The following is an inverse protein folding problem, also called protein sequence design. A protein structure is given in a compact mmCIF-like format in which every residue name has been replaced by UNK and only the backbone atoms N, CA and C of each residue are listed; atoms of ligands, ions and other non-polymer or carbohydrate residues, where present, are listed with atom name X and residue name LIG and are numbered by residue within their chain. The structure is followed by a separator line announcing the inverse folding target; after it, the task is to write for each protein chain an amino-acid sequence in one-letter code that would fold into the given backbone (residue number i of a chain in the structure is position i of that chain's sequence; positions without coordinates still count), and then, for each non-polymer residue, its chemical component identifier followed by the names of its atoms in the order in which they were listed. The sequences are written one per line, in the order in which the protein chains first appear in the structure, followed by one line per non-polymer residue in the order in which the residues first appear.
data_IF_447857346446
#
_entry.id   IF_447857346446
#
_cell.length_a   1.000
_cell.length_b   1.000
_cell.length_c   1.000
_cell.angle_alpha   90.00
_cell.angle_beta   90.00
_cell.angle_gamma   90.00
#
_symmetry.space_group_name_H-M   'P 1'
#
loop_
_entity.id
_entity.type
_entity.pdbx_description
1 polymer ?
#
# COMPACT_ATOMS: atom_id res chain seq x y z
N UNK A 1 20.82 -14.60 -9.00
CA UNK A 1 19.68 -15.19 -8.20
C UNK A 1 19.38 -17.16 -8.66
N UNK A 2 18.98 -17.39 -8.38
CA UNK A 2 18.81 -19.04 -8.87
C UNK A 2 17.22 -19.32 -9.72
N UNK A 3 16.78 -20.03 -10.25
CA UNK A 3 15.97 -20.16 -11.03
C UNK A 3 14.74 -20.86 -10.01
N UNK A 4 15.33 -21.44 -9.16
CA UNK A 4 13.73 -21.61 -8.10
C UNK A 4 13.18 -20.19 -7.58
N UNK A 5 14.20 -19.11 -6.55
CA UNK A 5 13.48 -18.49 -6.33
C UNK A 5 13.33 -16.99 -7.43
N UNK A 6 13.42 -16.90 -8.63
CA UNK A 6 12.93 -16.70 -9.65
C UNK A 6 11.67 -16.60 -9.36
N UNK A 7 11.48 -18.14 -10.11
CA UNK A 7 9.76 -18.54 -10.02
C UNK A 7 9.10 -18.29 -9.04
N UNK A 8 9.51 -18.45 -7.93
CA UNK A 8 9.09 -17.95 -6.74
C UNK A 8 8.42 -16.38 -6.66
N UNK A 9 9.34 -15.64 -6.86
CA UNK A 9 9.43 -14.22 -6.78
C UNK A 9 8.05 -14.02 -7.73
N UNK A 10 8.59 -14.23 -9.50
CA UNK A 10 8.07 -14.36 -10.01
C UNK A 10 6.15 -14.44 -9.52
N UNK A 11 5.98 -15.09 -9.34
CA UNK A 11 4.45 -15.89 -8.68
C UNK A 11 3.81 -15.06 -7.79
N UNK A 12 4.73 -14.86 -6.93
CA UNK A 12 4.91 -13.96 -5.47
C UNK A 12 4.06 -12.46 -6.53
N UNK A 13 4.64 -12.13 -7.25
CA UNK A 13 4.51 -10.55 -7.31
C UNK A 13 3.00 -11.01 -8.20
N UNK A 14 3.19 -11.59 -9.33
CA UNK A 14 2.16 -11.57 -9.98
C UNK A 14 0.44 -11.83 -9.23
N UNK A 15 0.70 -12.41 -7.78
CA UNK A 15 -0.65 -12.72 -7.08
C UNK A 15 -1.07 -11.38 -6.01
N UNK A 16 0.70 -10.71 -5.57
CA UNK A 16 0.09 -9.66 -4.81
C UNK A 16 0.31 -8.28 -5.94
N UNK A 17 0.59 -8.24 -6.85
CA UNK A 17 0.09 -7.07 -8.25
C UNK A 17 -1.28 -7.19 -8.70
N UNK A 18 -1.78 -8.40 -8.71
CA UNK A 18 -3.56 -8.91 -8.73
C UNK A 18 -4.15 -7.94 -7.74
N UNK A 19 -3.95 -8.71 -6.48
CA UNK A 19 -4.24 -8.09 -5.27
C UNK A 19 -4.16 -6.44 -5.01
N UNK A 20 -3.33 -5.83 -5.14
CA UNK A 20 -3.30 -4.32 -5.35
C UNK A 20 -3.77 -3.46 -6.51
N UNK A 21 -3.81 -4.08 -7.57
CA UNK A 21 -4.70 -4.17 -8.35
C UNK A 21 -6.43 -3.71 -8.37
N UNK A 22 -7.05 -5.18 -7.62
CA UNK A 22 -8.06 -4.90 -7.37
C UNK A 22 -8.24 -4.12 -6.29
N UNK A 23 -7.24 -3.79 -5.43
CA UNK A 23 -7.86 -2.68 -4.41
C UNK A 23 -7.79 -1.51 -4.86
N UNK A 24 -7.06 -1.24 -6.08
CA UNK A 24 -7.12 -0.13 -6.20
C UNK A 24 -8.05 0.78 -7.67
N UNK A 25 -8.89 -0.71 -8.30
CA UNK A 25 -9.98 -0.84 -8.58
C UNK A 25 -11.02 -0.21 -8.14
N UNK A 26 -10.87 -1.11 -6.53
CA UNK A 26 -11.71 -1.11 -5.80
C UNK A 26 -12.31 0.49 -5.28
N UNK A 27 -11.26 0.98 -4.59
CA UNK A 27 -11.05 2.55 -4.67
C UNK A 27 -11.57 3.48 -5.64
N UNK A 28 -11.19 3.28 -7.05
CA UNK A 28 -11.47 3.99 -8.02
C UNK A 28 -13.28 3.81 -8.25
N UNK A 29 -13.66 2.94 -8.19
CA UNK A 29 -14.77 2.57 -7.92
C UNK A 29 -15.50 3.49 -6.92
N UNK A 30 -15.08 3.28 -5.77
CA UNK A 30 -15.71 3.89 -4.33
C UNK A 30 -15.56 5.77 -4.80
N UNK A 31 -14.90 5.96 -5.31
CA UNK A 31 -15.15 7.52 -5.75
C UNK A 31 -16.11 7.44 -6.44
N UNK A 32 -17.17 7.09 -7.04
CA UNK A 32 -18.12 7.07 -7.59
C UNK A 32 -19.23 6.78 -6.75
N UNK A 33 -19.08 5.59 -6.10
CA UNK A 33 -20.28 5.05 -5.40
C UNK A 33 -20.52 5.28 -3.97
N UNK A 34 -19.60 6.38 -2.90
CA UNK A 34 -19.39 5.98 -1.63
C UNK A 34 -18.42 4.95 -1.12
N UNK A 35 -17.92 3.92 -1.67
CA UNK A 35 -16.94 3.23 -1.46
C UNK A 35 -17.58 2.42 -0.44
N UNK A 36 -16.43 1.70 -0.23
CA UNK A 36 -17.33 0.11 0.77
C UNK A 36 -16.04 -0.06 2.41
N UNK A 37 -16.57 0.08 3.50
CA UNK A 37 -15.87 -0.20 4.75
C UNK A 37 -16.33 -1.67 4.81
N UNK A 38 -15.27 -2.03 5.25
CA UNK A 38 -15.63 -3.86 5.54
C UNK A 38 -14.51 -4.18 6.56
N UNK A 39 -15.05 -3.78 8.19
CA UNK A 39 -14.36 -4.27 9.12
C UNK A 39 -13.46 -2.98 9.62
N UNK A 40 -12.17 -3.87 9.24
CA UNK A 40 -10.82 -3.35 9.17
C UNK A 40 -10.73 -2.00 8.05
N UNK A 41 -10.68 -2.50 6.74
CA UNK A 41 -10.63 -1.72 5.90
C UNK A 41 -11.68 -0.86 5.39
N UNK A 42 -11.12 0.54 5.05
CA UNK A 42 -11.71 1.49 4.60
C UNK A 42 -10.78 1.73 3.16
N UNK A 43 -12.11 1.62 2.12
CA UNK A 43 -12.20 2.00 0.84
C UNK A 43 -12.77 2.93 -0.01
N UNK A 44 -13.88 3.75 1.47
CA UNK A 44 -14.63 4.68 1.25
C UNK A 44 -13.65 5.55 0.85
N UNK A 45 -12.49 5.92 1.81
CA UNK A 45 -12.02 7.37 2.34
C UNK A 45 -12.55 7.81 3.14
N UNK A 46 -13.35 7.73 3.45
CA UNK A 46 -13.84 8.58 5.23
C UNK A 46 -13.28 9.66 5.94
N UNK A 47 -12.00 8.49 5.88
CA UNK A 47 -10.79 9.50 6.87
C UNK A 47 -9.71 10.32 6.23
N UNK A 48 -9.65 10.19 4.74
CA UNK A 48 -8.55 11.22 3.54
C UNK A 48 -9.45 11.41 1.99
N UNK A 49 -10.76 12.21 2.51
CA UNK A 49 -11.03 12.32 1.23
C UNK A 49 -10.37 12.63 -0.10
N UNK A 50 -10.22 13.72 0.24
CA UNK A 50 -9.43 14.33 -0.57
C UNK A 50 -8.10 13.84 -1.01
N UNK A 51 -7.25 12.87 -0.41
CA UNK A 51 -6.24 11.73 -0.75
C UNK A 51 -6.89 11.10 -2.01
N UNK A 52 -7.92 9.84 -1.50
CA UNK A 52 -8.58 8.76 -2.08
C UNK A 52 -8.68 8.62 -3.90
N UNK A 53 -8.56 9.44 -4.31
CA UNK A 53 -8.24 9.53 -6.18
C UNK A 53 -7.11 9.14 -6.41
N UNK A 54 -5.90 10.00 -5.35
CA UNK A 54 -4.47 9.91 -6.06
C UNK A 54 -4.52 8.08 -5.41
N UNK A 55 -4.54 8.28 -4.06
CA UNK A 55 -4.04 6.64 -3.70
C UNK A 55 -4.98 5.41 -4.80
N UNK A 56 -5.79 5.46 -5.12
CA UNK A 56 -6.64 4.73 -6.33
C UNK A 56 -5.86 4.68 -7.03
N UNK A 57 -5.73 5.18 -7.87
CA UNK A 57 -4.95 5.81 -8.91
C UNK A 57 -3.08 4.97 -8.48
N UNK A 58 -2.82 5.65 -7.90
CA UNK A 58 -1.26 4.40 -7.25
C UNK A 58 -1.72 3.94 -6.99
N UNK A 59 -2.24 3.05 -6.07
CA UNK A 59 -2.56 1.57 -6.41
C UNK A 59 -2.53 1.23 -7.54
N UNK A 60 -3.82 1.35 -8.43
CA UNK A 60 -3.67 0.70 -9.77
C UNK A 60 -2.88 0.54 -10.91
N UNK A 61 -1.97 1.68 -10.89
CA UNK A 61 -0.60 1.78 -11.26
C UNK A 61 0.45 0.57 -10.75
N UNK A 62 0.65 0.92 -9.42
CA UNK A 62 1.57 -0.18 -8.80
C UNK A 62 1.07 -1.29 -8.90
N UNK A 63 -0.09 -1.90 -8.88
CA UNK A 63 -0.36 -3.54 -9.24
C UNK A 63 -0.12 -3.73 -11.24
N UNK A 64 -0.35 -3.05 -11.61
CA UNK A 64 -0.34 -3.11 -13.22
C UNK A 64 1.42 -3.13 -13.05
N UNK A 65 2.33 -2.36 -12.69
CA UNK A 65 4.07 -2.27 -12.42
C UNK A 65 4.50 -3.80 -12.20
N UNK A 66 3.58 -4.34 -11.07
CA UNK A 66 3.76 -5.38 -10.58
C UNK A 66 3.19 -6.58 -11.07
N UNK A 67 2.52 -6.50 -12.01
CA UNK A 67 1.58 -7.70 -12.85
C UNK A 67 2.77 -7.30 -14.11
N UNK A 68 3.18 -6.29 -14.74
CA UNK A 68 4.06 -6.52 -15.85
C UNK A 68 5.52 -6.60 -15.38
N UNK A 69 6.12 -6.40 -14.11
CA UNK A 69 7.59 -6.94 -13.52
C UNK A 69 7.44 -9.24 -13.28
N UNK A 70 6.52 -9.46 -14.14
CA UNK A 70 6.21 -10.86 -13.74
C UNK A 70 7.05 -11.82 -15.11
N UNK A 71 7.51 -10.68 -16.36
CA UNK A 71 7.81 -11.77 -17.20
C UNK A 71 9.52 -11.63 -16.44
N UNK A 72 10.18 -12.57 -16.72
CA UNK A 72 11.34 -12.30 -16.03
C UNK A 72 12.33 -11.73 -15.48
N UNK A 73 11.78 -12.23 -13.85
CA UNK A 73 11.98 -11.52 -12.93
C UNK A 73 13.47 -10.93 -12.22
N UNK A 74 14.13 -11.90 -12.63
CA UNK A 74 15.84 -11.62 -12.48
C UNK A 74 16.30 -10.78 -13.51
N UNK A 75 15.76 -10.57 -14.51
CA UNK A 75 16.39 -8.92 -15.37
C UNK A 75 16.16 -7.85 -14.68
N UNK A 76 17.20 -6.75 -14.49
CA UNK A 76 17.28 -6.11 -13.71
C UNK A 76 16.11 -4.83 -14.11
N UNK A 77 15.60 -4.53 -15.22
CA UNK A 77 14.45 -3.87 -15.89
C UNK A 77 13.31 -4.08 -15.40
N UNK A 78 12.75 -5.65 -15.21
CA UNK A 78 11.79 -6.61 -14.51
C UNK A 78 11.49 -5.90 -12.90
N UNK A 79 12.76 -6.29 -12.22
CA UNK A 79 13.17 -6.29 -10.54
C UNK A 79 12.70 -4.78 -10.26
N UNK A 80 13.50 -3.79 -11.25
CA UNK A 80 12.91 -2.19 -10.90
C UNK A 80 11.75 -1.78 -11.14
N UNK A 81 10.59 -2.41 -11.96
CA UNK A 81 9.48 -2.29 -11.73
C UNK A 81 8.36 -2.64 -10.54
N UNK A 82 8.99 -3.66 -10.03
CA UNK A 82 8.62 -4.12 -8.79
C UNK A 82 9.06 -3.45 -7.64
N UNK A 83 10.09 -2.82 -7.67
CA UNK A 83 10.87 -1.69 -6.62
C UNK A 83 10.04 -0.45 -6.49
N UNK A 84 9.66 -0.07 -8.09
CA UNK A 84 9.24 0.87 -8.08
C UNK A 84 7.19 1.43 -7.79
N UNK A 85 6.97 -0.27 -8.16
CA UNK A 85 5.36 -0.26 -7.35
C UNK A 85 5.68 -0.75 -6.06
N UNK A 86 6.57 -1.35 -5.10
CA UNK A 86 7.16 -1.13 -4.21
C UNK A 86 6.80 0.05 -2.97
N UNK A 87 7.57 1.19 -3.86
CA UNK A 87 7.80 2.65 -3.19
C UNK A 87 7.01 3.14 -3.36
N UNK A 88 6.03 3.36 -4.85
CA UNK A 88 4.67 3.74 -4.14
C UNK A 88 3.61 3.29 -3.07
N UNK A 89 3.43 2.30 -3.47
CA UNK A 89 2.82 1.48 -1.60
C UNK A 89 3.56 1.96 -0.33
N UNK A 90 4.94 2.53 -0.75
CA UNK A 90 5.28 2.68 0.36
C UNK A 90 4.82 4.71 0.99
N UNK A 91 4.71 5.16 0.07
CA UNK A 91 4.65 6.44 -0.25
C UNK A 91 3.34 6.68 0.62
N UNK A 92 1.97 5.54 -0.02
CA UNK A 92 0.60 6.27 0.32
C UNK A 92 0.47 5.43 1.57
N UNK A 93 1.48 4.21 2.05
CA UNK A 93 1.15 3.67 3.65
C UNK A 93 1.85 5.03 4.49
N UNK A 94 3.05 5.90 4.04
CA UNK A 94 3.82 6.60 4.77
C UNK A 94 3.26 7.65 5.18
N UNK A 95 2.15 8.44 4.51
CA UNK A 95 1.03 9.25 4.45
C UNK A 95 0.07 8.94 4.92
N UNK A 96 -0.47 8.03 5.31
CA UNK A 96 -1.83 7.03 5.90
C UNK A 96 -1.00 7.31 7.21
N UNK A 97 0.37 6.87 7.61
CA UNK A 97 0.79 6.31 9.16
C UNK A 97 1.37 8.48 9.54
N UNK A 98 1.88 8.62 9.14
CA UNK A 98 1.68 10.41 9.05
C UNK A 98 0.32 10.92 9.26
N UNK A 99 -0.46 10.80 8.64
CA UNK A 99 -1.62 11.09 9.02
C UNK A 99 -2.26 10.27 10.23
N UNK A 100 -1.97 9.65 10.67
CA UNK A 100 -2.15 8.94 12.34
C UNK A 100 -1.74 9.18 13.56
N UNK A 101 0.08 9.68 13.12
CA UNK A 101 0.48 10.59 14.30
C UNK A 101 0.26 12.05 14.28
N UNK A 102 0.14 12.29 13.04
CA UNK A 102 -0.47 13.84 13.33
C UNK A 102 -1.93 14.27 13.75
N UNK A 103 -2.72 13.30 13.70
CA UNK A 103 -4.07 12.84 14.24
C UNK A 103 -4.36 12.90 15.62
N UNK A 104 -2.71 12.62 16.26
CA UNK A 104 -2.79 11.97 17.97
C UNK A 104 -2.11 13.30 18.59
N UNK A 105 -1.78 14.71 17.75
CA UNK A 105 -1.39 15.86 18.34
C UNK A 105 -2.69 16.64 18.85
N UNK A 106 -2.89 16.80 19.64
CA UNK A 106 -4.25 17.74 20.66
C UNK A 106 -3.90 19.32 19.25
N UNK A 107 -4.99 19.96 19.28
CA UNK A 107 -5.24 21.53 18.63
C UNK A 107 -5.10 22.63 19.55
N UNK A 108 -5.84 22.14 20.85
CA UNK A 108 -6.11 23.42 21.90
C UNK A 108 -5.40 23.65 23.14
N UNK A 109 -5.20 22.16 23.80
CA UNK A 109 -5.20 22.09 25.10
C UNK A 109 -3.30 21.23 25.40
N UNK A 110 -2.78 20.97 24.88
CA UNK A 110 -1.39 20.05 25.29
C UNK A 110 -0.95 19.39 24.06
N UNK A 111 0.43 19.15 24.20
CA UNK A 111 1.20 18.39 22.99
C UNK A 111 0.58 16.77 23.17
N UNK A 112 0.62 16.47 23.87
CA UNK A 112 -0.04 15.07 23.43
C UNK A 112 -1.51 14.67 24.15
N UNK A 113 -2.51 14.00 23.08
CA UNK A 113 -3.59 13.20 23.82
C UNK A 113 -3.35 12.46 24.97
N UNK A 114 -4.96 12.45 25.31
CA UNK A 114 -5.26 10.93 26.40
C UNK A 114 -4.50 9.78 26.06
N UNK A 115 -3.90 9.03 26.61
CA UNK A 115 -3.18 7.68 26.23
C UNK A 115 -4.25 6.96 25.32
N UNK A 116 -5.58 6.88 25.72
CA UNK A 116 -7.10 6.38 25.24
C UNK A 116 -7.16 7.49 23.86
N UNK A 117 -7.12 8.47 23.91
CA UNK A 117 -7.58 9.03 22.11
C UNK A 117 -6.38 8.86 21.60
N UNK A 118 -4.81 8.82 22.03
CA UNK A 118 -3.74 8.16 21.32
C UNK A 118 -4.11 7.26 20.52
N UNK A 119 -4.40 5.81 21.61
CA UNK A 119 -4.89 4.96 21.17
C UNK A 119 -5.89 4.48 20.32
N UNK A 120 -7.02 5.18 19.92
CA UNK A 120 -7.98 5.44 19.09
C UNK A 120 -7.50 6.07 18.05
N UNK A 121 -6.88 6.67 17.68
CA UNK A 121 -5.82 7.13 16.42
C UNK A 121 -5.39 6.30 15.67
N UNK A 122 -5.04 5.19 16.24
CA UNK A 122 -4.43 4.01 15.31
C UNK A 122 -5.39 3.10 14.98
N UNK A 123 -6.63 3.18 15.43
CA UNK A 123 -7.79 1.94 15.59
C UNK A 123 -8.25 1.70 14.18
N UNK A 124 -8.92 0.82 13.65
CA UNK A 124 -9.04 0.60 12.41
C UNK A 124 -10.63 1.93 12.04
N UNK A 125 -11.00 2.14 11.13
CA UNK A 125 -10.45 1.52 9.70
C UNK A 125 -8.96 1.77 8.99
N UNK A 126 -8.11 0.87 8.62
CA UNK A 126 -6.95 1.21 7.61
C UNK A 126 -7.49 1.49 6.48
N UNK A 127 -6.23 2.30 5.72
CA UNK A 127 -6.91 1.92 3.92
C UNK A 127 -6.12 0.59 3.19
N UNK A 128 -6.67 0.36 2.69
CA UNK A 128 -5.38 -0.72 1.87
C UNK A 128 -4.18 -0.54 1.33
N UNK A 129 -3.07 0.42 1.47
CA UNK A 129 -2.09 0.65 1.62
C UNK A 129 -1.25 -0.11 2.89
N UNK A 130 -1.62 0.46 4.03
CA UNK A 130 -1.63 -0.06 4.94
C UNK A 130 -1.07 -1.56 4.84
N UNK A 131 -2.28 -2.26 5.04
CA UNK A 131 -2.21 -3.59 4.90
C UNK A 131 -0.75 -4.48 3.64
N UNK A 132 -1.47 -3.51 3.16
CA UNK A 132 -0.18 -4.03 1.51
C UNK A 132 1.29 -3.50 1.86
N UNK A 133 1.64 -2.68 2.89
CA UNK A 133 2.72 -2.51 2.80
C UNK A 133 3.97 -3.22 3.60
N UNK A 134 3.28 -4.65 4.79
CA UNK A 134 4.17 -5.68 4.62
C UNK A 134 4.43 -6.71 4.02
N UNK A 135 3.33 -6.74 2.85
CA UNK A 135 3.85 -7.91 1.92
C UNK A 135 4.79 -7.25 1.00
N UNK A 136 4.85 -5.78 0.73
CA UNK A 136 5.75 -5.13 -0.39
C UNK A 136 6.91 -5.28 0.18
N UNK A 137 7.45 -5.15 1.53
CA UNK A 137 8.60 -5.18 1.92
C UNK A 137 9.62 -6.66 1.87
N UNK A 138 8.69 -7.43 1.11
CA UNK A 138 9.55 -8.27 0.40
C UNK A 138 10.74 -8.45 -0.72
N UNK A 139 10.09 -7.21 -1.33
CA UNK A 139 10.96 -6.95 -2.65
C UNK A 139 12.13 -6.74 -1.89
N UNK A 140 12.78 -5.92 -0.96
CA UNK A 140 14.19 -6.02 -0.48
C UNK A 140 14.88 -6.80 -0.32
N UNK A 141 14.04 -8.23 -0.02
CA UNK A 141 14.84 -9.39 -0.09
C UNK A 141 15.52 -9.21 -1.54
N UNK A 142 14.73 -9.30 -2.34
CA UNK A 142 15.00 -9.04 -3.85
C UNK A 142 16.00 -8.62 -4.32
N UNK A 143 15.93 -7.36 -3.70
CA UNK A 143 17.12 -6.35 -4.05
C UNK A 143 18.65 -6.54 -3.36
N UNK A 144 18.34 -7.06 -2.21
CA UNK A 144 19.98 -7.73 -1.62
C UNK A 144 20.61 -9.07 -2.25
N UNK A 145 19.80 -9.82 -2.82
CA UNK A 145 20.10 -11.10 -3.27
C UNK A 145 20.93 -10.91 -4.83
N UNK A 146 20.17 -9.58 -5.68
CA UNK A 146 20.78 -9.09 -6.99
C UNK A 146 22.25 -8.71 -7.03
N UNK A 147 22.09 -7.65 -5.71
CA UNK A 147 23.44 -6.92 -5.34
C UNK A 147 24.83 -7.81 -4.84
#
# INVERSE_FOLDING_TARGET
MNKGEETFGSVYFAIFGAVVFVFGVVEFVGIATGGITWEIIDTSGVFDPMFLPWRAIILVFAGLLYLSSVKKFAEIGQLAKAVTASIMIWIVAGSAIWARIAASIPAEEGWFNTLEDFLASYAPPYCPALLLLLPSLVIVYYIKKES
#
